data_IF_262410568296
#
_entry.id   IF_262410568296
#
_cell.length_a   1.000
_cell.length_b   1.000
_cell.length_c   1.000
_cell.angle_alpha   90.00
_cell.angle_beta   90.00
_cell.angle_gamma   90.00
#
_symmetry.space_group_name_H-M   'P 1'
#
loop_
_entity.id
_entity.type
_entity.pdbx_description
1 polymer ?
#
# COMPACT_ATOMS: atom_id res chain seq x y z
N UNK A 1 2.09 -9.42 20.83
CA UNK A 1 1.03 -10.66 19.88
C UNK A 1 -0.74 -10.46 20.49
N UNK A 2 -1.41 -9.30 21.06
CA UNK A 2 -2.25 -8.57 20.95
C UNK A 2 -2.65 -7.90 19.11
N UNK A 3 -2.18 -7.34 19.13
CA UNK A 3 -2.25 -6.96 17.17
C UNK A 3 -2.70 -7.49 16.17
N UNK A 4 -1.78 -8.90 16.38
CA UNK A 4 -2.13 -10.04 15.64
C UNK A 4 -3.63 -10.04 14.87
N UNK A 5 -4.51 -10.07 16.37
CA UNK A 5 -5.51 -10.82 16.47
C UNK A 5 -6.86 -10.12 16.13
N UNK A 6 -6.24 -8.71 16.88
CA UNK A 6 -7.07 -7.40 15.71
C UNK A 6 -7.10 -6.48 14.47
N UNK A 7 -5.65 -7.74 13.97
CA UNK A 7 -5.81 -7.89 12.43
C UNK A 7 -6.94 -8.88 11.74
N UNK A 8 -6.93 -10.38 12.47
CA UNK A 8 -7.62 -10.95 11.74
C UNK A 8 -9.35 -10.77 12.33
N UNK A 9 -9.26 -10.03 13.49
CA UNK A 9 -10.94 -10.20 13.58
C UNK A 9 -11.65 -8.69 12.51
N UNK A 10 -10.52 -8.20 12.00
CA UNK A 10 -10.70 -6.63 11.13
C UNK A 10 -11.67 -7.66 9.59
N UNK A 11 -10.93 -8.74 9.38
CA UNK A 11 -11.37 -9.45 7.97
C UNK A 11 -12.68 -10.14 8.04
N UNK A 12 -12.96 -10.45 9.01
CA UNK A 12 -14.64 -11.06 8.69
C UNK A 12 -15.74 -9.82 8.86
N UNK A 13 -15.59 -8.66 9.70
CA UNK A 13 -15.97 -7.35 9.39
C UNK A 13 -16.12 -6.58 8.24
N UNK A 14 -14.99 -7.13 7.35
CA UNK A 14 -15.05 -6.48 6.06
C UNK A 14 -16.15 -7.57 5.51
N UNK A 15 -15.64 -8.81 5.34
CA UNK A 15 -16.51 -9.83 4.85
C UNK A 15 -18.22 -9.42 5.26
N UNK A 16 -18.47 -9.50 6.19
CA UNK A 16 -20.18 -9.04 7.07
C UNK A 16 -20.62 -7.69 6.06
N UNK A 17 -19.58 -7.25 5.77
CA UNK A 17 -20.50 -5.59 5.29
C UNK A 17 -20.53 -6.48 3.82
N UNK A 18 -20.36 -6.61 3.18
CA UNK A 18 -20.26 -7.21 1.49
C UNK A 18 -21.70 -8.12 1.61
N UNK A 19 -22.19 -8.85 2.60
CA UNK A 19 -22.63 -9.20 1.88
C UNK A 19 -24.66 -8.70 2.46
N UNK A 20 -24.51 -7.58 3.45
CA UNK A 20 -26.15 -6.80 4.00
C UNK A 20 -26.09 -5.39 2.92
N UNK A 21 -25.73 -5.75 1.60
CA UNK A 21 -25.82 -4.85 0.35
C UNK A 21 -26.82 -5.08 -0.67
N UNK A 22 -27.30 -6.25 -0.07
CA UNK A 22 -28.15 -7.31 -1.69
C UNK A 22 -29.68 -6.77 -1.60
N UNK A 23 -29.87 -5.63 -0.55
CA UNK A 23 -31.55 -5.51 -0.37
C UNK A 23 -32.60 -3.89 0.01
N UNK A 24 -30.98 -2.96 -0.35
CA UNK A 24 -32.40 -1.50 -0.36
C UNK A 24 -32.09 -0.57 -1.77
N UNK A 25 -32.67 -1.06 -1.93
CA UNK A 25 -33.12 0.17 -3.62
C UNK A 25 -32.69 1.42 -2.89
N UNK A 26 -32.47 2.27 -1.93
CA UNK A 26 -32.25 3.21 -1.59
C UNK A 26 -30.91 3.43 -1.39
N UNK A 27 -29.81 3.66 -2.48
CA UNK A 27 -28.45 3.94 -2.12
C UNK A 27 -28.24 5.18 -2.81
N UNK A 28 -29.38 6.11 -2.40
CA UNK A 28 -29.19 7.53 -2.31
C UNK A 28 -28.92 8.47 -1.53
N UNK A 29 -28.57 7.78 -0.10
CA UNK A 29 -28.84 8.71 1.48
C UNK A 29 -27.27 8.42 2.37
N UNK A 30 -26.42 7.22 1.95
CA UNK A 30 -25.32 7.09 2.59
C UNK A 30 -24.13 8.19 2.80
N UNK A 31 -24.07 8.53 3.63
CA UNK A 31 -22.38 9.37 3.82
C UNK A 31 -21.29 8.70 2.64
N UNK A 32 -20.85 7.30 2.57
CA UNK A 32 -20.01 6.55 1.88
C UNK A 32 -20.65 6.68 0.35
N UNK A 33 -21.80 6.81 -0.18
CA UNK A 33 -22.33 6.70 -1.44
C UNK A 33 -22.07 8.37 -1.97
N UNK A 34 -22.36 8.84 -0.82
CA UNK A 34 -21.53 10.91 -1.50
C UNK A 34 -20.40 10.83 -1.52
N UNK A 35 -19.46 10.51 -0.53
CA UNK A 35 -18.06 10.50 -1.04
C UNK A 35 -17.01 9.87 -2.26
N UNK A 36 -17.68 8.72 -2.00
CA UNK A 36 -17.02 7.81 -3.02
C UNK A 36 -17.72 7.25 -3.78
N UNK A 37 -18.78 6.84 -4.18
CA UNK A 37 -19.76 6.27 -5.45
C UNK A 37 -20.09 7.67 -5.83
N UNK A 38 -21.11 8.83 -5.56
CA UNK A 38 -21.63 9.43 -6.35
C UNK A 38 -20.29 10.20 -7.46
N UNK A 39 -18.80 10.58 -6.79
CA UNK A 39 -17.91 11.40 -7.84
C UNK A 39 -17.28 10.40 -8.38
N UNK A 40 -16.99 9.13 -8.35
CA UNK A 40 -16.57 8.03 -9.20
C UNK A 40 -17.35 7.56 -10.07
N UNK A 41 -18.91 7.56 -10.07
CA UNK A 41 -20.01 7.40 -10.83
C UNK A 41 -19.88 8.77 -11.59
N UNK A 42 -19.92 9.92 -11.24
CA UNK A 42 -20.15 11.15 -12.42
C UNK A 42 -18.92 11.49 -13.01
N UNK A 43 -18.20 10.94 -11.97
CA UNK A 43 -16.57 10.71 -13.24
C UNK A 43 -16.25 10.16 -14.14
N UNK A 44 -16.94 8.57 -14.14
CA UNK A 44 -17.15 7.55 -15.03
C UNK A 44 -17.80 7.84 -16.29
N UNK A 45 -18.73 8.58 -16.28
CA UNK A 45 -19.85 9.27 -17.25
C UNK A 45 -19.37 10.38 -18.20
N UNK A 46 -18.78 11.00 -17.38
CA UNK A 46 -18.70 12.66 -17.83
C UNK A 46 -16.95 12.45 -18.65
N UNK A 47 -16.07 10.64 -18.12
CA UNK A 47 -14.70 10.69 -19.28
C UNK A 47 -15.37 10.05 -20.12
N UNK A 48 -16.95 9.13 -19.55
CA UNK A 48 -17.27 8.20 -20.97
C UNK A 48 -18.01 9.05 -22.12
N UNK A 49 -18.68 9.96 -21.81
CA UNK A 49 -18.99 11.23 -23.26
C UNK A 49 -17.51 11.92 -23.47
N UNK A 50 -16.79 12.14 -22.84
CA UNK A 50 -15.47 12.43 -23.27
C UNK A 50 -14.95 11.82 -24.66
N UNK A 51 -14.83 10.57 -24.05
CA UNK A 51 -14.43 9.72 -25.16
C UNK A 51 -15.16 8.94 -25.81
N UNK A 52 -16.52 9.83 -26.47
CA UNK A 52 -17.13 8.93 -27.16
C UNK A 52 -17.85 7.71 -26.95
N UNK A 53 -18.27 7.51 -25.72
CA UNK A 53 -18.94 6.16 -25.36
C UNK A 53 -18.00 5.04 -25.00
N UNK A 54 -16.43 5.84 -24.72
CA UNK A 54 -15.85 4.52 -24.67
C UNK A 54 -15.43 4.59 -22.93
N UNK A 55 -15.84 3.60 -22.10
CA UNK A 55 -15.93 3.55 -20.73
C UNK A 55 -14.54 2.43 -19.99
N UNK A 56 -14.37 1.93 -21.02
CA UNK A 56 -12.36 1.24 -20.76
C UNK A 56 -11.67 2.66 -20.48
N UNK A 57 -11.80 3.61 -21.91
CA UNK A 57 -10.44 4.73 -21.51
C UNK A 57 -10.71 5.80 -20.29
N UNK A 58 -12.38 6.12 -20.11
CA UNK A 58 -12.48 6.31 -18.92
C UNK A 58 -12.35 5.75 -17.55
N UNK A 59 -12.37 4.19 -17.45
CA UNK A 59 -11.73 3.50 -16.01
C UNK A 59 -10.09 3.74 -16.26
N UNK A 60 -9.57 3.63 -17.47
CA UNK A 60 -7.82 3.45 -16.97
C UNK A 60 -7.71 5.10 -16.68
N UNK A 61 -8.42 6.01 -17.55
CA UNK A 61 -7.57 7.38 -16.76
C UNK A 61 -8.54 7.95 -15.58
N UNK A 62 -9.84 6.99 -15.19
CA UNK A 62 -9.70 7.25 -13.43
C UNK A 62 -9.25 6.54 -12.65
N UNK A 63 -8.20 5.71 -12.97
CA UNK A 63 -7.45 5.14 -12.39
C UNK A 63 -6.25 6.21 -12.28
N UNK A 64 -5.65 5.88 -13.34
CA UNK A 64 -4.29 6.91 -13.38
C UNK A 64 -4.54 8.47 -12.63
N UNK A 65 -5.82 8.83 -12.63
CA UNK A 65 -5.92 10.11 -11.92
C UNK A 65 -5.79 9.85 -10.10
N UNK A 66 -6.55 8.63 -9.60
CA UNK A 66 -6.36 8.17 -8.70
C UNK A 66 -4.59 8.26 -8.40
N UNK A 67 -3.92 7.29 -9.00
CA UNK A 67 -2.87 7.46 -8.82
C UNK A 67 -2.04 8.22 -8.73
N UNK A 68 -1.95 9.53 -9.52
CA UNK A 68 -1.48 10.60 -9.65
C UNK A 68 -1.55 11.13 -8.12
N UNK A 69 -2.84 11.48 -7.72
CA UNK A 69 -3.06 12.21 -6.22
C UNK A 69 -2.70 11.59 -5.41
N UNK A 70 -2.67 9.93 -5.04
CA UNK A 70 -1.78 8.97 -4.33
C UNK A 70 -0.70 9.01 -4.64
N UNK A 71 0.43 9.48 -4.95
CA UNK A 71 1.44 9.40 -6.15
C UNK A 71 2.58 10.20 -4.66
N UNK A 72 2.51 11.26 -4.58
CA UNK A 72 3.05 12.61 -3.65
C UNK A 72 3.08 11.53 -2.09
N UNK A 73 1.92 10.78 -1.69
CA UNK A 73 2.17 10.54 -0.51
C UNK A 73 2.86 8.63 -0.07
N UNK A 74 2.70 8.14 -1.30
CA UNK A 74 3.08 7.09 -1.79
C UNK A 74 4.88 7.16 -1.68
N UNK A 75 5.35 7.81 -2.41
CA UNK A 75 6.43 8.13 -2.68
C UNK A 75 7.11 8.77 -1.20
N UNK A 76 6.13 9.72 -0.60
CA UNK A 76 6.84 10.00 0.84
C UNK A 76 7.17 8.23 2.07
N UNK A 77 6.05 7.93 1.63
CA UNK A 77 5.95 6.61 2.48
C UNK A 77 7.24 5.39 1.72
N UNK A 78 7.46 5.52 0.94
CA UNK A 78 9.40 4.78 0.30
C UNK A 78 10.25 5.47 0.92
N UNK A 79 10.35 6.73 1.06
CA UNK A 79 11.27 7.68 1.41
C UNK A 79 11.45 7.26 3.10
N UNK A 80 10.09 7.67 4.00
CA UNK A 80 10.27 7.12 5.41
C UNK A 80 11.14 6.10 5.43
N UNK A 81 10.20 4.65 4.59
CA UNK A 81 10.82 3.00 4.27
C UNK A 81 12.05 3.41 4.88
N UNK A 82 12.84 3.72 3.63
CA UNK A 82 14.17 3.80 3.33
C UNK A 82 14.84 4.43 4.35
N UNK A 83 14.47 5.31 4.40
CA UNK A 83 15.39 6.38 5.40
C UNK A 83 15.40 5.68 7.34
N UNK A 84 14.31 5.35 7.86
CA UNK A 84 14.28 4.54 8.80
C UNK A 84 14.99 3.25 8.74
N UNK A 85 15.04 2.51 7.62
CA UNK A 85 15.69 0.77 7.62
C UNK A 85 17.53 1.28 7.64
N UNK A 86 18.00 2.30 6.98
CA UNK A 86 19.49 2.57 7.01
C UNK A 86 19.70 2.94 8.22
N UNK A 87 19.05 3.74 8.87
CA UNK A 87 19.33 4.62 9.78
C UNK A 87 19.54 3.48 10.91
N UNK A 88 18.24 2.64 11.46
CA UNK A 88 18.26 1.43 11.94
C UNK A 88 19.59 0.72 12.00
N UNK A 89 19.65 -0.07 10.84
CA UNK A 89 20.89 -0.98 10.50
C UNK A 89 22.53 0.06 10.86
N UNK A 90 22.71 1.22 11.31
CA UNK A 90 23.66 2.16 11.12
C UNK A 90 23.93 1.45 12.74
N UNK A 91 22.55 1.89 14.34
CA UNK A 91 22.49 1.83 14.85
C UNK A 91 21.97 0.67 15.73
N UNK A 92 21.80 -0.51 14.98
CA UNK A 92 21.12 -1.41 15.29
C UNK A 92 22.06 -2.45 16.47
N UNK A 93 23.13 -2.34 16.78
CA UNK A 93 23.25 -3.19 17.82
C UNK A 93 23.19 -2.31 19.06
N UNK A 94 23.14 -1.10 19.23
CA UNK A 94 22.26 -0.01 20.57
C UNK A 94 21.12 -0.36 20.46
N UNK A 95 20.26 -0.31 19.99
CA UNK A 95 19.28 -0.73 19.78
C UNK A 95 18.68 -2.29 20.01
N UNK A 96 19.26 -3.46 19.92
CA UNK A 96 19.03 -4.83 20.32
C UNK A 96 19.52 -4.82 21.56
N UNK A 97 20.90 -4.05 22.24
CA UNK A 97 20.98 -4.19 23.31
C UNK A 97 19.35 -3.51 24.63
N UNK A 98 19.31 -2.43 24.27
CA UNK A 98 17.91 -1.84 24.79
C UNK A 98 16.80 -2.55 24.61
N UNK A 99 16.70 -3.05 23.48
CA UNK A 99 15.08 -4.05 23.88
C UNK A 99 15.46 -5.26 24.39
N UNK A 100 16.75 -5.85 24.56
CA UNK A 100 16.85 -7.12 25.50
C UNK A 100 16.82 -6.23 26.76
N UNK A 101 17.50 -5.28 27.48
CA UNK A 101 16.79 -4.56 28.75
C UNK A 101 15.69 -4.34 29.29
N UNK A 102 14.34 -4.06 27.73
CA UNK A 102 13.16 -4.18 27.92
C UNK A 102 12.48 -5.29 28.15
N UNK A 103 13.05 -6.84 27.60
CA UNK A 103 12.68 -8.09 27.91
C UNK A 103 13.32 -8.30 29.32
N UNK A 104 14.48 -8.01 29.70
CA UNK A 104 15.26 -8.63 30.85
C UNK A 104 14.25 -7.50 32.29
N UNK A 105 13.60 -6.44 31.80
CA UNK A 105 12.68 -6.04 33.16
C UNK A 105 12.16 -6.61 33.75
N UNK A 106 12.14 -7.16 34.79
CA UNK A 106 11.51 -7.86 35.87
C UNK A 106 10.45 -6.72 36.50
N UNK A 107 10.76 -5.30 36.50
CA UNK A 107 9.22 -4.85 37.20
C UNK A 107 8.95 -3.79 36.32
N UNK A 108 7.46 -3.03 36.66
CA UNK A 108 6.54 -2.27 35.41
C UNK A 108 7.62 -1.09 35.26
N UNK A 109 7.91 -0.20 36.48
CA UNK A 109 9.13 0.57 36.41
C UNK A 109 10.27 0.79 35.56
N UNK A 110 11.26 -0.54 36.05
CA UNK A 110 12.52 -0.92 34.56
C UNK A 110 12.05 -0.79 33.23
N UNK A 111 10.78 -1.40 33.53
CA UNK A 111 10.22 -1.56 31.93
C UNK A 111 9.58 -0.56 31.09
N UNK A 112 9.74 0.57 32.20
CA UNK A 112 9.01 1.90 31.05
C UNK A 112 10.26 2.65 30.95
N UNK A 113 11.16 2.39 32.07
CA UNK A 113 12.62 2.98 32.34
C UNK A 113 13.43 3.17 30.63
N UNK A 114 13.54 1.74 30.48
CA UNK A 114 13.87 0.76 29.28
C UNK A 114 12.78 1.06 28.34
N UNK A 115 11.61 0.97 28.27
CA UNK A 115 11.11 1.62 27.04
C UNK A 115 11.53 3.02 26.77
N UNK A 116 11.28 3.94 27.34
CA UNK A 116 11.38 4.99 27.47
C UNK A 116 12.88 5.66 26.58
N UNK A 117 14.04 5.03 27.49
CA UNK A 117 14.85 4.82 26.96
C UNK A 117 15.38 4.65 25.35
N UNK A 118 15.31 3.57 25.01
CA UNK A 118 14.58 3.35 23.67
C UNK A 118 14.02 3.96 22.67
N UNK A 119 12.93 4.73 22.99
CA UNK A 119 12.10 5.90 22.50
C UNK A 119 13.04 6.47 22.13
N UNK A 120 13.55 7.66 22.94
CA UNK A 120 14.88 8.45 23.15
C UNK A 120 15.61 8.13 22.04
N UNK A 121 16.43 6.85 22.33
CA UNK A 121 17.53 6.70 21.00
C UNK A 121 16.82 6.77 19.75
N UNK A 122 15.76 5.92 19.60
CA UNK A 122 14.81 6.29 18.48
C UNK A 122 14.82 7.61 17.67
N UNK A 123 14.36 8.55 18.58
CA UNK A 123 14.15 10.22 18.63
C UNK A 123 15.96 10.45 18.43
N UNK A 124 16.45 10.52 18.80
CA UNK A 124 17.64 10.95 18.73
C UNK A 124 18.39 10.75 17.41
N UNK A 125 18.39 9.65 17.02
CA UNK A 125 18.73 9.05 15.42
C UNK A 125 17.47 9.26 14.24
N UNK A 126 16.74 10.06 14.69
CA UNK A 126 15.54 10.27 13.67
C UNK A 126 14.96 8.96 13.34
N UNK A 127 15.02 8.51 13.83
CA UNK A 127 14.21 7.13 14.00
C UNK A 127 13.12 6.32 14.24
N UNK A 128 11.91 6.86 13.24
CA UNK A 128 10.18 7.07 13.78
C UNK A 128 9.58 5.49 13.40
N UNK A 129 9.47 4.77 14.28
CA UNK A 129 8.77 3.60 13.91
C UNK A 129 7.66 3.78 13.55
N UNK A 130 6.69 4.47 14.53
CA UNK A 130 5.58 5.20 14.05
C UNK A 130 5.27 5.37 12.28
N UNK A 131 5.93 6.83 12.01
CA UNK A 131 6.45 6.51 10.30
C UNK A 131 6.02 5.57 9.61
N UNK A 132 6.52 4.02 10.29
CA UNK A 132 6.59 2.88 9.64
C UNK A 132 5.22 2.04 9.13
N UNK A 133 4.43 2.46 10.73
CA UNK A 133 3.13 1.48 10.51
C UNK A 133 2.33 2.58 9.61
N UNK A 134 2.19 3.63 9.13
CA UNK A 134 1.86 4.43 8.01
C UNK A 134 1.90 3.71 6.41
N UNK A 135 2.74 2.57 6.67
CA UNK A 135 2.80 1.66 5.65
C UNK A 135 1.87 0.55 4.99
N UNK A 136 0.99 0.93 6.18
CA UNK A 136 -0.87 -0.11 5.80
C UNK A 136 -1.97 1.43 5.14
N UNK A 137 -1.35 2.39 5.42
CA UNK A 137 -2.10 3.57 5.16
C UNK A 137 -2.71 3.82 3.73
N UNK A 138 -1.92 3.14 2.72
CA UNK A 138 -2.32 3.21 1.31
C UNK A 138 -3.43 1.94 1.17
N UNK A 139 -3.56 1.17 1.62
CA UNK A 139 -4.54 -0.34 1.64
C UNK A 139 -5.67 0.72 2.16
N UNK A 140 -5.51 1.05 3.18
CA UNK A 140 -6.68 2.08 4.15
C UNK A 140 -7.84 3.15 3.45
N UNK A 141 -6.80 3.72 2.18
CA UNK A 141 -7.26 4.60 1.45
C UNK A 141 -7.80 3.90 0.23
N UNK A 142 -7.14 3.21 -0.34
CA UNK A 142 -7.54 2.40 -1.58
C UNK A 142 -9.25 1.56 -1.17
N UNK A 143 -9.16 1.02 -0.19
CA UNK A 143 -10.22 -0.19 0.13
C UNK A 143 -11.69 1.12 -0.53
N UNK A 144 -11.71 2.29 0.19
CA UNK A 144 -13.26 3.02 0.49
C UNK A 144 -13.19 3.22 -1.31
N UNK A 145 -11.90 3.84 -2.00
CA UNK A 145 -11.71 4.30 -3.41
C UNK A 145 -12.76 2.55 -4.01
N UNK A 146 -11.75 1.51 -4.42
CA UNK A 146 -11.81 0.45 -4.80
C UNK A 146 -13.49 -0.33 -4.54
N UNK A 147 -14.02 0.04 -3.32
CA UNK A 147 -15.40 -0.50 -2.92
C UNK A 147 -16.43 0.84 -3.68
N UNK A 148 -16.18 1.49 -3.67
CA UNK A 148 -17.00 2.45 -4.68
C UNK A 148 -17.11 2.14 -6.10
N UNK A 149 -15.89 2.05 -6.66
CA UNK A 149 -15.76 2.17 -8.13
C UNK A 149 -16.41 0.16 -8.53
N UNK A 150 -16.41 -0.43 -7.29
CA UNK A 150 -16.85 -1.76 -7.66
C UNK A 150 -18.81 -1.56 -7.93
N UNK A 151 -19.37 -0.66 -6.66
CA UNK A 151 -20.36 -0.50 -6.80
C UNK A 151 -21.02 0.55 -7.70
N UNK A 152 -20.19 1.06 -8.27
CA UNK A 152 -20.28 2.33 -9.27
C UNK A 152 -20.61 1.21 -10.62
N UNK A 153 -20.08 0.01 -10.87
CA UNK A 153 -19.41 -1.12 -12.09
C UNK A 153 -20.87 -1.68 -11.50
N UNK A 154 -21.22 -2.16 -10.95
CA UNK A 154 -22.22 -2.92 -10.51
C UNK A 154 -24.22 -2.42 -10.86
N UNK A 155 -23.91 -1.01 -10.91
CA UNK A 155 -24.66 -0.22 -10.28
C UNK A 155 -24.97 0.92 -10.87
N UNK A 156 -24.62 1.39 -12.36
CA UNK A 156 -24.65 2.25 -12.49
C UNK A 156 -25.39 3.25 -12.96
N UNK A 157 -25.65 4.59 -12.79
CA UNK A 157 -26.84 5.12 -12.53
C UNK A 157 -27.54 5.67 -13.89
N UNK A 158 -27.20 5.89 -15.17
CA UNK A 158 -27.83 6.25 -16.37
C UNK A 158 -27.67 4.89 -17.55
N UNK A 159 -26.94 3.94 -16.86
CA UNK A 159 -26.91 2.72 -18.05
C UNK A 159 -25.68 2.67 -18.76
N UNK A 160 -25.06 3.77 -18.91
CA UNK A 160 -24.05 4.18 -19.41
C UNK A 160 -23.09 3.21 -20.09
N UNK A 161 -22.06 2.38 -19.43
CA UNK A 161 -21.42 1.31 -19.35
C UNK A 161 -22.28 -0.46 -19.57
N UNK A 162 -23.23 0.27 -19.20
CA UNK A 162 -24.19 -1.19 -19.96
C UNK A 162 -24.33 -1.04 -21.14
N UNK A 163 -24.77 0.31 -22.11
CA UNK A 163 -24.89 0.66 -23.20
C UNK A 163 -23.98 0.59 -23.84
N UNK A 164 -22.89 0.89 -23.23
CA UNK A 164 -21.40 0.53 -24.33
C UNK A 164 -20.42 -0.23 -23.74
N UNK A 165 -20.55 -1.81 -23.20
CA UNK A 165 -19.83 -2.05 -22.53
C UNK A 165 -18.69 -2.76 -23.39
N UNK A 166 -18.18 -2.60 -24.50
CA UNK A 166 -16.80 -2.77 -25.16
C UNK A 166 -16.10 -2.14 -25.04
N UNK A 167 -14.57 -3.49 -24.46
CA UNK A 167 -13.54 -2.12 -24.73
C UNK A 167 -12.73 -3.34 -25.06
N UNK A 168 -11.73 -2.85 -26.07
CA UNK A 168 -10.74 -3.78 -26.86
C UNK A 168 -11.35 -4.73 -27.41
N UNK A 169 -10.80 -6.04 -26.72
CA UNK A 169 -11.92 -7.96 -27.38
C UNK A 169 -12.96 -7.65 -25.92
N UNK A 170 -13.16 -7.47 -25.24
CA UNK A 170 -13.97 -8.13 -23.66
C UNK A 170 -14.89 -6.82 -23.38
N UNK A 171 -16.22 -7.49 -22.77
CA UNK A 171 -17.23 -6.90 -22.40
C UNK A 171 -16.77 -6.28 -20.70
N UNK A 172 -17.04 -5.13 -20.46
CA UNK A 172 -16.36 -4.45 -19.17
C UNK A 172 -17.03 -5.17 -18.00
N UNK A 173 -18.49 -5.32 -18.20
CA UNK A 173 -20.03 -5.64 -17.24
C UNK A 173 -19.43 -7.02 -17.08
N UNK A 174 -19.00 -8.36 -17.84
CA UNK A 174 -18.77 -9.27 -17.48
C UNK A 174 -17.28 -9.59 -17.17
N UNK A 175 -17.02 -10.62 -16.22
CA UNK A 175 -16.05 -11.27 -16.12
C UNK A 175 -15.44 -11.75 -17.48
N UNK A 176 -14.01 -11.96 -17.76
CA UNK A 176 -13.14 -11.65 -18.65
C UNK A 176 -11.84 -12.52 -18.28
N UNK A 177 -11.44 -13.88 -18.52
CA UNK A 177 -10.12 -14.61 -18.21
C UNK A 177 -8.82 -14.02 -19.11
N UNK A 178 -8.89 -13.61 -20.08
CA UNK A 178 -7.77 -12.97 -20.43
C UNK A 178 -7.30 -11.74 -19.36
N UNK A 179 -8.19 -10.68 -19.25
CA UNK A 179 -7.73 -9.40 -18.59
C UNK A 179 -7.23 -10.04 -17.23
N UNK A 180 -8.06 -10.27 -17.04
CA UNK A 180 -7.77 -11.26 -15.50
C UNK A 180 -6.47 -11.89 -15.08
N UNK A 181 -6.30 -12.50 -16.35
CA UNK A 181 -4.12 -13.36 -16.26
C UNK A 181 -3.55 -12.06 -16.66
N UNK A 182 -3.75 -11.72 -17.44
CA UNK A 182 -3.09 -9.99 -17.59
C UNK A 182 -2.78 -9.24 -15.93
N UNK A 183 -3.85 -8.86 -15.15
CA UNK A 183 -3.60 -8.36 -14.14
C UNK A 183 -2.78 -9.32 -12.93
N UNK A 184 -3.35 -10.97 -13.30
CA UNK A 184 -2.62 -11.90 -12.61
C UNK A 184 -0.97 -11.54 -12.76
N UNK A 185 -0.26 -11.58 -13.99
CA UNK A 185 0.75 -11.46 -14.25
C UNK A 185 1.87 -10.19 -13.90
N UNK A 186 0.95 -8.92 -13.96
CA UNK A 186 0.98 -7.84 -13.23
C UNK A 186 1.60 -7.46 -11.88
N UNK A 187 0.74 -8.24 -11.31
CA UNK A 187 0.67 -8.85 -9.42
C UNK A 187 1.66 -9.85 -9.25
N UNK A 188 2.00 -10.90 -10.16
CA UNK A 188 3.06 -11.43 -10.22
C UNK A 188 4.62 -10.91 -10.31
N UNK A 189 4.82 -10.08 -10.73
CA UNK A 189 5.84 -8.93 -11.07
C UNK A 189 5.79 -7.76 -10.14
N UNK A 190 4.89 -7.31 -9.73
CA UNK A 190 4.69 -6.12 -8.81
C UNK A 190 5.59 -6.24 -7.03
N UNK A 191 5.55 -7.72 -6.78
CA UNK A 191 6.29 -7.60 -5.48
C UNK A 191 7.83 -7.99 -5.39
N UNK A 192 8.01 -8.92 -7.22
CA UNK A 192 9.23 -8.88 -7.45
C UNK A 192 10.19 -7.58 -7.37
N UNK A 193 9.54 -6.23 -8.06
CA UNK A 193 10.45 -5.06 -8.42
C UNK A 193 10.44 -4.58 -6.88
N UNK A 194 9.46 -4.82 -5.58
CA UNK A 194 9.99 -4.20 -4.56
C UNK A 194 11.10 -5.16 -3.95
N UNK A 195 10.96 -6.44 -4.13
CA UNK A 195 12.10 -7.28 -3.51
C UNK A 195 13.36 -7.02 -4.09
N UNK A 196 13.72 -6.85 -5.04
CA UNK A 196 14.82 -6.35 -5.47
C UNK A 196 15.61 -4.91 -4.80
N UNK A 197 14.63 -4.25 -4.38
CA UNK A 197 15.21 -3.27 -3.33
C UNK A 197 15.15 -3.42 -2.17
N UNK A 198 15.05 -4.75 -1.43
CA UNK A 198 14.92 -5.16 -0.13
C UNK A 198 15.95 -6.16 0.10
N UNK A 199 16.89 -5.92 1.56
CA UNK A 199 18.09 -7.14 1.90
C UNK A 199 17.12 -8.50 1.88
N UNK A 200 18.21 -9.52 1.52
CA UNK A 200 18.29 -10.54 1.01
C UNK A 200 17.52 -11.44 2.40
N UNK A 201 17.33 -10.86 3.78
CA UNK A 201 16.37 -12.00 5.17
C UNK A 201 14.87 -11.27 4.75
N UNK A 202 14.47 -10.24 4.20
CA UNK A 202 13.19 -9.31 3.95
C UNK A 202 12.53 -9.92 2.61
N UNK A 203 13.33 -10.43 1.94
CA UNK A 203 13.29 -10.92 0.52
C UNK A 203 12.14 -11.71 0.60
N UNK A 204 11.77 -12.71 1.72
CA UNK A 204 10.95 -14.14 2.28
C UNK A 204 9.45 -13.25 1.96
N UNK A 205 8.87 -12.53 2.37
CA UNK A 205 7.72 -11.75 2.13
C UNK A 205 7.38 -10.87 0.97
N UNK A 206 8.23 -10.53 0.15
CA UNK A 206 7.62 -10.67 -1.27
C UNK A 206 7.74 -11.67 -1.96
N UNK A 207 8.96 -12.84 -2.02
CA UNK A 207 8.26 -14.00 -2.51
C UNK A 207 7.08 -14.89 -2.39
N UNK A 208 6.56 -14.51 -1.08
CA UNK A 208 5.04 -15.59 -0.74
C UNK A 208 4.03 -14.61 -1.44
N UNK A 209 4.29 -12.90 -1.85
CA UNK A 209 3.18 -12.27 -1.70
C UNK A 209 3.14 -12.11 -3.50
N UNK A 210 4.67 -12.74 -4.03
CA UNK A 210 4.45 -12.94 -5.61
C UNK A 210 3.84 -13.97 -5.99
N UNK A 211 3.49 -15.10 -5.11
CA UNK A 211 2.70 -16.41 -5.28
C UNK A 211 1.17 -15.97 -4.86
N UNK A 212 1.09 -15.74 -3.61
CA UNK A 212 -0.04 -15.18 -2.92
C UNK A 212 -1.02 -14.31 -4.08
N UNK A 213 -0.79 -13.11 -4.66
CA UNK A 213 -1.39 -11.75 -5.00
C UNK A 213 -1.84 -12.03 -6.19
N UNK A 214 -1.29 -12.90 -7.45
CA UNK A 214 -1.74 -13.17 -8.60
C UNK A 214 -2.93 -14.51 -8.36
N UNK A 215 -2.81 -14.93 -7.53
CA UNK A 215 -4.16 -15.88 -7.04
C UNK A 215 -4.97 -15.38 -6.49
N UNK A 216 -5.00 -14.52 -5.48
CA UNK A 216 -6.04 -13.46 -4.95
C UNK A 216 -6.45 -12.83 -6.29
N UNK A 217 -5.72 -12.14 -7.06
CA UNK A 217 -6.66 -11.19 -7.48
C UNK A 217 -7.39 -12.10 -8.88
N UNK A 218 -6.84 -12.73 -9.33
CA UNK A 218 -7.21 -13.99 -10.69
C UNK A 218 -8.25 -14.18 -9.68
N UNK A 219 -9.12 -14.68 -9.01
CA UNK A 219 -9.92 -15.06 -8.18
C UNK A 219 -10.91 -14.09 -8.22
N UNK A 220 -10.37 -13.08 -7.73
CA UNK A 220 -11.61 -12.17 -7.65
C UNK A 220 -11.99 -11.73 -9.12
N UNK A 221 -10.92 -11.44 -9.74
CA UNK A 221 -11.51 -10.88 -10.98
C UNK A 221 -12.37 -11.90 -11.88
N UNK A 222 -11.86 -12.89 -12.05
CA UNK A 222 -13.05 -14.41 -12.34
C UNK A 222 -14.58 -14.29 -11.95
N UNK A 223 -14.83 -13.50 -10.82
CA UNK A 223 -15.80 -13.61 -9.95
C UNK A 223 -16.32 -11.78 -10.21
N UNK A 224 -16.01 -10.88 -11.02
CA UNK A 224 -16.08 -9.57 -10.87
C UNK A 224 -16.39 -9.41 -12.46
N UNK A 225 -16.94 -7.94 -12.27
CA UNK A 225 -16.95 -7.48 -13.98
C UNK A 225 -15.01 -7.46 -13.98
N UNK A 226 -15.18 -7.33 -15.77
CA UNK A 226 -13.48 -7.53 -16.10
C UNK A 226 -13.08 -5.89 -16.34
N UNK A 227 -13.68 -4.85 -16.21
CA UNK A 227 -13.64 -3.47 -15.43
C UNK A 227 -12.56 -3.74 -14.53
N UNK A 228 -12.95 -4.24 -13.47
CA UNK A 228 -12.36 -4.32 -12.11
C UNK A 228 -10.60 -5.18 -12.99
N UNK A 229 -10.70 -5.92 -13.09
CA UNK A 229 -9.67 -6.60 -14.26
C UNK A 229 -8.96 -5.63 -15.21
N UNK A 230 -9.31 -4.88 -15.31
CA UNK A 230 -8.75 -3.20 -16.19
C UNK A 230 -8.10 -2.71 -15.26
N UNK A 231 -9.42 -2.11 -13.98
CA UNK A 231 -8.74 -1.22 -13.38
C UNK A 231 -7.41 -2.37 -12.20
N UNK A 232 -7.10 -2.72 -12.00
CA UNK A 232 -5.75 -4.07 -11.65
C UNK A 232 -4.61 -3.70 -12.60
N UNK A 233 -4.92 -4.11 -13.75
CA UNK A 233 -3.63 -4.36 -14.68
C UNK A 233 -3.09 -2.81 -14.34
N UNK A 234 -3.53 -1.55 -15.11
CA UNK A 234 -3.54 -0.13 -15.39
C UNK A 234 -3.01 0.33 -13.60
N UNK A 235 -3.43 0.34 -12.60
CA UNK A 235 -2.95 0.42 -11.15
C UNK A 235 -1.80 -0.22 -11.21
N UNK A 236 -2.04 -1.78 -11.29
CA UNK A 236 -0.78 -2.62 -10.95
C UNK A 236 0.72 -1.82 -12.05
N UNK A 237 0.07 -1.75 -12.98
CA UNK A 237 1.74 -1.36 -14.32
C UNK A 237 1.81 -0.05 -13.85
N UNK A 238 1.26 0.76 -13.45
CA UNK A 238 1.51 2.34 -12.85
C UNK A 238 2.44 2.18 -11.24
N UNK A 239 2.15 1.55 -10.38
CA UNK A 239 2.73 0.74 -9.08
C UNK A 239 4.33 0.28 -9.48
N UNK A 240 4.12 -0.85 -10.36
CA UNK A 240 5.21 -1.21 -10.52
C UNK A 240 6.52 -0.32 -11.05
N UNK A 241 6.24 0.82 -11.89
CA UNK A 241 7.01 1.83 -12.58
C UNK A 241 6.99 3.02 -11.46
N UNK A 242 6.11 3.40 -10.50
CA UNK A 242 6.35 4.38 -9.91
C UNK A 242 7.43 3.80 -8.52
N UNK A 243 7.10 2.48 -8.07
CA UNK A 243 7.53 1.86 -7.05
C UNK A 243 9.43 1.69 -7.43
N UNK A 244 9.51 1.05 -8.45
CA UNK A 244 10.88 0.90 -8.61
C UNK A 244 11.89 2.48 -8.99
N UNK A 245 11.39 3.42 -9.30
CA UNK A 245 11.80 4.89 -8.99
C UNK A 245 11.91 5.27 -8.09
N UNK A 246 10.81 5.41 -6.95
CA UNK A 246 10.62 5.57 -5.80
C UNK A 246 12.03 4.76 -4.95
N UNK A 247 12.17 3.60 -4.88
CA UNK A 247 12.69 2.58 -4.29
C UNK A 247 14.64 3.24 -4.86
N UNK A 248 14.77 3.22 -5.85
CA UNK A 248 16.13 3.75 -6.64
C UNK A 248 16.67 4.88 -6.23
N UNK A 249 15.74 6.00 -6.21
CA UNK A 249 15.91 7.38 -5.88
C UNK A 249 16.25 7.46 -4.06
N UNK A 250 15.42 7.08 -3.43
CA UNK A 250 15.16 6.84 -2.06
C UNK A 250 15.82 6.03 -1.58
N UNK A 251 16.07 5.02 -1.92
CA UNK A 251 17.29 4.05 -1.47
C UNK A 251 18.52 4.43 -1.64
N UNK A 252 18.96 5.45 -2.47
CA UNK A 252 20.52 5.75 -2.65
C UNK A 252 20.68 6.99 -1.50
N UNK A 253 19.71 8.01 -1.88
CA UNK A 253 19.87 8.99 -0.50
C UNK A 253 19.96 8.48 0.75
N UNK A 254 18.73 7.46 1.05
CA UNK A 254 18.65 7.09 2.57
C UNK A 254 20.05 6.07 3.01
N UNK A 255 20.98 5.66 2.15
CA UNK A 255 22.34 5.03 2.36
C UNK A 255 23.35 5.99 2.43
N UNK A 256 23.14 7.31 1.29
CA UNK A 256 24.28 8.54 1.78
C UNK A 256 24.08 8.72 2.85
N UNK A 257 22.75 9.21 3.54
CA UNK A 257 22.59 9.90 5.23
C UNK A 257 22.87 8.94 5.92
N UNK A 258 22.55 7.80 5.93
CA UNK A 258 23.10 6.35 6.87
C UNK A 258 24.79 6.40 7.13
N UNK A 259 25.43 6.64 5.92
CA UNK A 259 26.55 6.31 6.09
C UNK A 259 27.37 7.62 6.92
N UNK A 260 26.98 8.82 6.53
CA UNK A 260 27.22 10.20 7.13
C UNK A 260 27.27 9.85 8.99
N UNK A 261 25.97 9.02 9.20
CA UNK A 261 25.90 8.98 10.42
C UNK A 261 26.71 8.33 10.95
N UNK A 262 26.89 7.26 9.92
CA UNK A 262 28.11 6.02 10.52
C UNK A 262 29.50 6.95 10.75
N UNK A 263 29.84 7.58 10.02
CA UNK A 263 30.96 8.52 10.27
C UNK A 263 31.33 9.35 11.89
N UNK A 264 29.76 10.26 11.87
CA UNK A 264 29.57 10.79 13.13
C UNK A 264 29.85 10.08 14.18
N UNK A 265 29.21 9.13 14.39
CA UNK A 265 29.18 7.87 15.26
C UNK A 265 30.59 7.33 15.46
N UNK A 266 31.50 7.03 14.37
CA UNK A 266 33.08 7.06 14.69
C UNK A 266 33.73 7.52 15.10
N UNK A 267 33.36 8.97 14.58
CA UNK A 267 34.60 9.82 15.03
C UNK A 267 34.00 10.07 16.38
N UNK A 268 33.03 10.20 16.92
CA UNK A 268 32.22 10.39 18.23
C UNK A 268 32.81 9.56 19.35
N UNK A 269 33.03 8.03 18.88
CA UNK A 269 33.56 6.72 19.53
C UNK A 269 35.22 7.26 19.66
N UNK A 270 35.93 7.86 18.60
CA UNK A 270 37.26 7.83 19.01
C UNK A 270 37.84 8.69 19.72
N UNK A 271 36.55 10.26 19.59
CA UNK A 271 36.99 11.43 20.68
C UNK A 271 36.82 11.08 22.67
N UNK A 272 35.74 9.95 22.45
CA UNK A 272 35.48 9.73 24.21
C UNK A 272 36.74 8.86 24.26
N UNK A 273 37.51 7.58 23.43
CA UNK A 273 38.67 7.14 23.37
C UNK A 273 39.90 7.56 23.58
N UNK A 274 39.93 8.74 23.34
CA UNK A 274 40.75 10.02 23.66
C UNK A 274 40.89 10.97 24.88
N UNK A 275 40.12 10.17 25.47
CA UNK A 275 39.70 11.04 26.85
C UNK A 275 39.54 10.23 28.14
N UNK A 276 39.84 8.85 27.70
CA UNK A 276 39.92 8.03 28.69
C UNK A 276 41.28 7.60 28.56
N UNK A 277 42.33 7.76 27.52
CA UNK A 277 43.38 7.27 27.89
C UNK A 277 44.30 8.13 28.09
#
# INVERSE_FOLDING_TARGET
MRIKWLFLLSIPLFLTACNKSQQTHNHDQGIFNMIFVQPIDKLLHALGHLYGENYGLAIITIVLLIRVLLLPFMVLQVKNMHMMREKTEVVQPQIDTLKENVKLAKTQEEKLESNKLLMDTYKQYDINPLKNMLGCLPILIQLPILYGLIITLKFPSDGGIDSHPYFLWFNLTEPNLWISLIAAVVYFFQPLVNAIHYPKDQRKTHYVLMILSPIFITYISLQSASALGLYWTVGGLFLIIQMHFAHAYYGKIARNEASLLQDELKERNEIIKSFIL
#
